data_IF_768420590731
#
_entry.id   IF_768420590731
#
_cell.length_a   1.000
_cell.length_b   1.000
_cell.length_c   1.000
_cell.angle_alpha   90.00
_cell.angle_beta   90.00
_cell.angle_gamma   90.00
#
_symmetry.space_group_name_H-M   'P 1'
#
loop_
_entity.id
_entity.type
_entity.pdbx_description
1 polymer ?
#
# COMPACT_ATOMS: atom_id res chain seq x y z
N UNK A 1 5.24 -13.22 4.33
CA UNK A 1 4.63 -12.51 3.54
C UNK A 1 4.55 -11.38 3.55
N UNK A 2 4.85 -10.57 2.98
CA UNK A 2 4.26 -9.02 2.95
C UNK A 2 2.66 -9.18 2.17
N UNK A 3 1.89 -8.71 3.22
CA UNK A 3 0.50 -8.65 3.01
C UNK A 3 0.26 -7.42 2.59
N UNK A 4 -0.74 -6.83 1.01
CA UNK A 4 -0.91 -5.51 0.11
C UNK A 4 -2.52 -5.48 0.25
N UNK A 5 -2.82 -4.64 0.68
CA UNK A 5 -4.03 -3.86 0.17
C UNK A 5 -4.23 -3.15 -0.97
N UNK A 6 -4.68 -3.26 -1.66
CA UNK A 6 -4.95 -2.34 -3.02
C UNK A 6 -5.88 -1.34 -2.67
N UNK A 7 -6.13 0.01 -2.94
CA UNK A 7 -7.10 1.07 -3.16
C UNK A 7 -7.08 1.97 -3.84
N UNK A 8 -8.07 2.04 -4.94
CA UNK A 8 -8.13 2.57 -6.19
C UNK A 8 -9.45 2.40 -6.83
N UNK A 9 -9.80 3.65 -7.20
CA UNK A 9 -11.24 3.47 -7.98
C UNK A 9 -11.45 2.85 -8.97
N UNK A 10 -10.04 2.82 -9.99
CA UNK A 10 -10.03 1.95 -11.03
C UNK A 10 -9.51 0.72 -11.04
N UNK A 11 -10.78 -0.29 -11.72
CA UNK A 11 -10.74 -1.56 -11.44
C UNK A 11 -9.36 -2.16 -12.51
N UNK A 12 -9.38 -1.45 -13.68
CA UNK A 12 -7.91 -1.72 -14.62
C UNK A 12 -6.62 -1.63 -13.90
N UNK A 13 -6.81 -0.30 -13.53
CA UNK A 13 -5.34 -0.45 -12.41
C UNK A 13 -5.05 -1.25 -11.39
N UNK A 14 -6.21 -1.41 -10.31
CA UNK A 14 -6.28 -2.55 -9.51
C UNK A 14 -5.79 -3.70 -9.97
N UNK A 15 -6.57 -4.25 -11.20
CA UNK A 15 -5.93 -5.71 -12.09
C UNK A 15 -4.70 -5.64 -12.61
N UNK A 16 -4.16 -3.81 -13.30
CA UNK A 16 -2.47 -4.31 -13.47
C UNK A 16 -1.78 -4.10 -12.28
N UNK A 17 -1.96 -3.52 -11.24
CA UNK A 17 -1.22 -3.68 -9.98
C UNK A 17 -1.18 -4.99 -8.97
N UNK A 18 -2.16 -5.76 -9.18
CA UNK A 18 -2.48 -7.00 -8.92
C UNK A 18 -1.17 -7.91 -9.43
N UNK A 19 -1.24 -8.23 -10.57
CA UNK A 19 -0.87 -8.77 -11.86
C UNK A 19 0.84 -8.57 -11.29
N UNK A 20 1.47 -7.20 -11.09
CA UNK A 20 2.89 -7.06 -11.56
C UNK A 20 3.15 -6.95 -9.97
N UNK A 21 2.71 -6.68 -8.80
CA UNK A 21 3.09 -6.64 -7.63
C UNK A 21 2.96 -7.99 -6.97
N UNK A 22 1.57 -8.78 -7.60
CA UNK A 22 1.59 -10.34 -6.82
C UNK A 22 2.37 -11.41 -7.31
N UNK A 23 2.86 -10.85 -8.54
CA UNK A 23 4.34 -11.61 -8.90
C UNK A 23 5.50 -11.54 -8.34
N UNK A 24 5.78 -10.71 -7.66
CA UNK A 24 6.87 -9.84 -6.56
C UNK A 24 6.97 -11.64 -5.18
N UNK A 25 8.52 -11.47 -5.91
CA UNK A 25 8.78 -13.12 -4.54
C UNK A 25 8.30 -12.36 -2.79
N UNK A 26 8.01 -13.30 -2.10
CA UNK A 26 7.21 -12.30 -0.67
C UNK A 26 6.35 -11.82 -0.87
N UNK A 27 5.25 -11.61 -1.80
CA UNK A 27 4.20 -10.69 -1.62
C UNK A 27 2.90 -11.56 -2.00
N UNK A 28 2.04 -11.17 -1.03
CA UNK A 28 0.56 -11.72 -1.48
C UNK A 28 -0.62 -10.35 -1.61
N UNK A 29 -1.39 -10.16 -2.48
CA UNK A 29 -2.63 -8.92 -2.17
C UNK A 29 -3.48 -9.92 -1.34
N UNK A 30 -3.81 -9.53 -0.58
CA UNK A 30 -4.74 -9.88 0.33
C UNK A 30 -6.14 -9.41 0.19
N UNK A 31 -6.45 -8.23 -0.55
CA UNK A 31 -7.75 -7.69 -0.96
C UNK A 31 -7.71 -6.16 -1.46
N UNK A 32 -8.61 -5.95 -2.20
CA UNK A 32 -9.05 -4.76 -3.04
C UNK A 32 -9.99 -3.69 -2.73
N UNK A 33 -10.01 -2.58 -2.66
CA UNK A 33 -11.29 -1.72 -2.52
C UNK A 33 -11.33 -0.43 -4.02
N UNK A 34 -12.02 0.00 -4.29
CA UNK A 34 -12.86 0.60 -5.11
C UNK A 34 -12.90 2.36 -4.19
N UNK A 35 -13.68 1.86 -2.90
CA UNK A 35 -14.38 3.11 -2.24
C UNK A 35 -13.21 3.09 -0.32
N UNK A 36 -13.47 4.00 -0.28
CA UNK A 36 -12.76 4.52 0.96
C UNK A 36 -13.35 4.18 2.22
N UNK A 37 -14.81 4.55 2.36
CA UNK A 37 -15.66 3.48 2.90
C UNK A 37 -15.63 2.39 3.98
N UNK A 38 -15.40 1.80 2.36
CA UNK A 38 -15.36 0.09 2.95
C UNK A 38 -13.81 -0.23 3.19
N UNK A 39 -12.77 0.57 3.01
CA UNK A 39 -11.62 0.14 2.76
C UNK A 39 -11.26 0.20 4.29
N UNK A 40 -11.54 0.77 5.37
CA UNK A 40 -10.77 0.19 6.16
C UNK A 40 -11.02 -0.42 7.16
N UNK A 41 -12.38 -1.07 6.87
CA UNK A 41 -13.12 -2.19 7.30
C UNK A 41 -12.07 -3.42 6.84
N UNK A 42 -12.21 -3.47 5.21
CA UNK A 42 -11.64 -4.68 4.91
C UNK A 42 -10.23 -5.07 5.12
N UNK A 43 -9.24 -3.69 5.30
CA UNK A 43 -7.77 -3.62 5.68
C UNK A 43 -7.82 -4.42 6.96
N UNK A 44 -8.28 -4.16 7.85
CA UNK A 44 -8.60 -4.53 9.38
C UNK A 44 -8.20 -5.92 9.44
N UNK A 45 -9.97 -6.40 8.77
CA UNK A 45 -9.60 -8.03 8.29
C UNK A 45 -8.85 -9.00 8.01
N UNK A 46 -8.09 -7.99 6.78
CA UNK A 46 -6.99 -8.60 6.38
C UNK A 46 -5.53 -8.94 6.97
N UNK A 47 -5.74 -8.01 7.74
CA UNK A 47 -4.71 -7.96 8.76
C UNK A 47 -3.47 -7.31 7.38
N UNK A 48 -3.33 -6.33 6.24
CA UNK A 48 -2.71 -5.82 5.82
C UNK A 48 -0.92 -5.26 6.33
N UNK A 49 -0.23 -5.42 5.56
CA UNK A 49 1.31 -4.96 6.17
C UNK A 49 1.29 -3.71 5.54
N UNK A 50 0.69 -3.83 4.27
CA UNK A 50 0.81 -2.50 3.07
C UNK A 50 -0.50 -2.23 2.35
N UNK A 51 -0.42 -0.78 2.28
CA UNK A 51 -1.84 -0.33 1.65
C UNK A 51 -1.39 0.37 0.97
N UNK A 52 -1.91 0.01 -0.59
CA UNK A 52 -1.14 1.21 -1.62
C UNK A 52 -2.30 2.02 -2.06
N UNK A 53 -2.55 3.16 -1.54
CA UNK A 53 -3.69 3.66 -2.22
C UNK A 53 -3.39 5.21 -3.38
N UNK A 54 -4.81 5.02 -3.86
CA UNK A 54 -4.71 6.51 -4.10
C UNK A 54 -5.55 7.62 -3.93
N UNK A 55 -5.15 8.35 -3.40
CA UNK A 55 -6.17 9.30 -2.76
C UNK A 55 -7.52 9.86 -3.16
N UNK A 56 -7.04 9.82 -4.64
CA UNK A 56 -8.50 10.42 -5.47
C UNK A 56 -9.08 9.18 -5.90
N UNK A 57 -10.03 9.05 -4.84
CA UNK A 57 -11.19 8.22 -4.87
C UNK A 57 -12.44 8.64 -4.75
N UNK A 58 -13.26 8.08 -5.62
CA UNK A 58 -14.41 8.15 -5.97
C UNK A 58 -15.68 8.21 -4.56
N UNK A 59 -16.39 9.37 -4.58
CA UNK A 59 -17.47 9.01 -3.40
C UNK A 59 -16.35 8.91 -1.90
N UNK A 60 -15.59 9.76 -1.99
CA UNK A 60 -14.37 9.09 -0.97
C UNK A 60 -12.92 9.82 -0.78
N UNK A 61 -12.66 10.21 0.49
CA UNK A 61 -10.99 10.87 0.54
C UNK A 61 -10.08 9.70 1.46
N UNK A 62 -9.32 9.49 0.01
CA UNK A 62 -8.19 8.42 0.19
C UNK A 62 -7.33 8.79 0.89
N UNK A 63 -7.33 10.21 1.48
CA UNK A 63 -6.30 10.40 2.85
C UNK A 63 -6.91 10.11 4.00
N UNK A 64 -8.15 9.90 4.15
CA UNK A 64 -8.43 9.89 5.45
C UNK A 64 -8.21 8.04 5.85
N UNK A 65 -7.73 7.88 5.10
CA UNK A 65 -7.54 6.11 4.76
C UNK A 65 -5.73 6.57 4.93
N UNK A 66 -5.33 6.86 4.91
CA UNK A 66 -3.85 7.30 5.03
C UNK A 66 -3.32 7.60 6.00
N UNK A 67 -4.44 8.77 7.19
CA UNK A 67 -4.55 9.23 8.11
C UNK A 67 -4.67 8.25 9.54
N UNK A 68 -5.91 7.46 9.32
CA UNK A 68 -6.27 6.20 10.00
C UNK A 68 -5.48 5.22 9.90
N UNK A 69 -4.68 4.85 8.61
CA UNK A 69 -3.42 3.90 9.13
C UNK A 69 -2.40 4.14 9.96
N UNK A 70 -1.53 5.58 9.31
CA UNK A 70 -1.05 5.93 10.37
C UNK A 70 -1.40 5.77 11.75
N UNK A 71 -2.35 6.46 11.97
CA UNK A 71 -2.79 6.40 13.79
C UNK A 71 -3.18 5.40 14.66
N UNK A 72 -3.23 3.68 13.78
CA UNK A 72 -3.92 2.52 14.14
C UNK A 72 -2.81 2.05 14.52
N UNK A 73 -3.07 1.10 15.85
CA UNK A 73 -2.17 0.42 16.72
C UNK A 73 -1.71 -1.13 16.45
N UNK A 74 -0.92 -1.55 16.23
CA UNK A 74 0.56 -0.99 15.08
C UNK A 74 0.00 -0.24 14.44
N UNK A 75 0.87 0.98 14.15
CA UNK A 75 0.66 1.47 12.40
C UNK A 75 0.76 0.59 11.34
N UNK A 76 0.09 1.13 10.31
CA UNK A 76 0.09 -0.13 8.56
C UNK A 76 1.00 0.91 7.87
N UNK A 77 1.76 0.92 7.52
CA UNK A 77 2.26 1.79 6.57
C UNK A 77 1.45 1.54 4.95
N UNK A 78 1.52 2.80 4.70
CA UNK A 78 1.00 3.92 3.67
C UNK A 78 1.78 3.44 2.62
N UNK A 79 1.25 3.50 1.16
CA UNK A 79 2.29 4.11 0.07
C UNK A 79 1.02 4.67 -0.91
N UNK A 80 1.34 5.45 -1.46
CA UNK A 80 0.45 6.78 -2.03
C UNK A 80 1.07 6.79 -3.30
N UNK A 81 0.11 5.99 -4.32
CA UNK A 81 0.60 5.99 -5.75
C UNK A 81 -0.56 6.35 -6.32
N UNK A 82 -0.33 7.67 -7.14
CA UNK A 82 -1.31 8.31 -8.05
C UNK A 82 -0.67 8.90 -9.24
N UNK A 83 -1.25 9.54 -9.74
CA UNK A 83 -0.64 10.26 -10.94
C UNK A 83 -0.98 12.22 -10.83
N UNK A 84 -1.55 12.12 -9.61
CA UNK A 84 -1.15 13.66 -8.73
C UNK A 84 -0.34 14.28 -7.90
N UNK A 85 1.15 14.08 -8.80
CA UNK A 85 2.49 14.34 -8.00
C UNK A 85 2.74 15.33 -7.65
N UNK A 86 2.11 16.48 -7.80
CA UNK A 86 2.54 17.98 -7.19
C UNK A 86 3.08 18.29 -5.89
N UNK A 87 4.15 19.06 -5.84
CA UNK A 87 4.36 19.15 -4.33
C UNK A 87 3.90 19.37 -3.14
N UNK A 88 2.42 20.51 -3.39
CA UNK A 88 1.72 20.17 -2.43
C UNK A 88 1.35 19.27 -1.73
N UNK A 89 0.24 18.85 -3.09
CA UNK A 89 0.05 16.86 -3.00
C UNK A 89 1.10 16.63 -2.11
N UNK A 90 1.98 16.09 -2.63
CA UNK A 90 2.95 15.19 -1.86
C UNK A 90 3.34 15.40 -0.50
N UNK A 91 3.14 16.80 0.06
CA UNK A 91 3.70 17.10 1.51
C UNK A 91 2.59 16.93 2.12
N UNK A 92 1.12 17.31 1.39
CA UNK A 92 0.21 16.86 2.13
C UNK A 92 0.13 15.44 2.54
N UNK A 93 -0.03 14.22 1.71
CA UNK A 93 0.27 13.07 1.89
C UNK A 93 1.06 12.49 3.13
N UNK A 94 2.37 13.27 3.29
CA UNK A 94 3.41 12.70 3.77
C UNK A 94 2.99 13.29 5.36
N UNK A 95 1.99 14.49 5.35
CA UNK A 95 1.89 15.20 6.98
C UNK A 95 0.91 14.32 7.12
N UNK A 96 -0.34 13.81 6.14
CA UNK A 96 -0.98 12.71 6.87
C UNK A 96 -0.69 11.47 7.29
N UNK A 97 0.27 11.48 7.13
CA UNK A 97 1.06 10.17 7.87
C UNK A 97 1.78 8.90 6.99
N UNK A 98 1.57 8.99 5.46
CA UNK A 98 1.86 8.55 4.46
C UNK A 98 3.64 7.82 4.58
N UNK A 99 3.85 6.83 4.60
CA UNK A 99 4.79 5.98 4.47
C UNK A 99 5.63 6.56 3.28
N UNK A 100 4.51 6.23 2.29
CA UNK A 100 5.72 6.44 0.69
C UNK A 100 5.09 7.35 -0.20
N UNK A 101 5.58 7.60 -1.77
CA UNK A 101 4.46 8.54 -1.89
C UNK A 101 4.97 8.30 -3.53
N UNK A 102 4.82 8.13 -4.35
CA UNK A 102 5.45 7.52 -6.02
C UNK A 102 4.31 8.34 -6.90
N UNK A 103 4.23 8.73 -7.79
CA UNK A 103 3.92 9.13 -9.33
C UNK A 103 3.77 7.58 -9.86
N UNK A 104 2.76 6.94 -10.15
CA UNK A 104 2.23 6.54 -11.34
C UNK A 104 2.80 5.78 -12.82
N UNK A 105 2.79 7.00 -12.93
CA UNK A 105 3.92 7.24 -14.26
C UNK A 105 5.53 6.94 -14.53
N UNK A 106 5.83 7.86 -14.00
CA UNK A 106 7.35 8.47 -13.53
C UNK A 106 7.67 7.44 -12.50
N UNK A 107 7.21 7.50 -11.54
CA UNK A 107 7.78 6.02 -10.30
C UNK A 107 8.07 4.93 -9.78
N UNK A 108 6.73 4.33 -11.14
CA UNK A 108 6.49 3.14 -10.57
C UNK A 108 7.40 1.97 -10.00
N UNK A 109 8.79 2.12 -10.97
CA UNK A 109 9.77 1.27 -10.76
C UNK A 109 10.22 1.37 -9.49
N UNK A 110 10.66 2.59 -8.53
CA UNK A 110 10.79 2.83 -7.40
C UNK A 110 9.77 2.54 -6.67
N UNK A 111 8.39 2.33 -6.62
CA UNK A 111 7.28 1.54 -5.82
C UNK A 111 7.75 0.11 -5.89
N UNK A 112 7.98 -0.50 -6.89
CA UNK A 112 8.42 -1.28 -6.96
C UNK A 112 9.45 -1.93 -6.07
N UNK A 113 10.50 -1.23 -6.51
CA UNK A 113 11.80 -1.46 -5.48
C UNK A 113 11.58 -1.31 -4.17
N UNK A 114 10.82 -0.23 -3.75
CA UNK A 114 10.07 -0.08 -2.29
C UNK A 114 9.73 -1.68 -1.76
N UNK A 115 8.57 -1.91 -2.56
CA UNK A 115 8.00 -3.31 -1.89
C UNK A 115 8.94 -4.25 -1.81
N UNK A 116 10.23 -4.95 -2.63
CA UNK A 116 10.87 -5.84 -2.50
C UNK A 116 11.72 -5.77 -1.58
N UNK A 117 11.63 -4.41 -1.29
CA UNK A 117 12.84 -4.55 -0.11
C UNK A 117 11.75 -4.84 1.26
N UNK A 118 10.73 -4.20 1.35
CA UNK A 118 9.68 -4.35 2.12
C UNK A 118 9.31 -5.85 2.44
N UNK A 119 8.97 -6.14 1.46
CA UNK A 119 9.16 -7.81 1.36
C UNK A 119 10.45 -9.21 1.76
N UNK A 120 11.55 -8.26 1.83
CA UNK A 120 12.70 -9.12 1.96
C UNK A 120 12.75 -8.83 4.11
N UNK A 121 12.49 -7.76 4.25
CA UNK A 121 12.45 -7.13 5.40
C UNK A 121 11.56 -8.00 6.22
N UNK A 122 10.36 -8.62 5.83
CA UNK A 122 9.38 -9.23 5.81
C UNK A 122 9.19 -10.74 6.17
N UNK A 123 10.42 -11.67 5.68
CA UNK A 123 10.60 -12.52 5.43
C UNK A 123 10.86 -13.23 7.11
N UNK A 124 10.43 -14.14 7.47
CA UNK A 124 10.86 -14.72 8.60
C UNK A 124 12.15 -15.28 8.62
N UNK A 125 12.63 -14.78 9.98
CA UNK A 125 13.84 -14.79 10.07
C UNK A 125 14.19 -16.18 10.26
N UNK A 126 15.46 -16.58 9.67
CA UNK A 126 15.54 -18.41 10.24
C UNK A 126 15.54 -18.58 11.27
N UNK A 127 15.62 -19.32 11.82
CA UNK A 127 14.71 -19.54 13.21
C UNK A 127 16.90 -19.86 13.84
N UNK A 128 17.27 -19.05 14.81
CA UNK A 128 18.98 -19.43 15.60
C UNK A 128 18.98 -21.07 15.69
N UNK A 129 17.71 -21.47 15.74
CA UNK A 129 18.25 -23.16 16.74
C UNK A 129 17.58 -24.03 15.55
N UNK A 130 17.68 -23.59 14.67
CA UNK A 130 17.21 -24.81 13.56
C UNK A 130 18.41 -25.54 13.25
N UNK A 131 18.27 -27.09 14.08
CA UNK A 131 19.04 -27.88 13.56
C UNK A 131 19.72 -28.15 12.24
N UNK A 132 20.86 -28.02 12.37
CA UNK A 132 21.60 -27.74 10.99
C UNK A 132 21.34 -28.91 9.70
#
# INVERSE_FOLDING_TARGET
>A
MLKIFLVDDSGLVRHRLSALIGALAGVVIVGESEEADRALGCIRMTHADLVIVDPHLAGGNGMEIVDSLARATPPVLTMVLTNHSGPAFRAACQRAGASYFFDKTGEYELARDTIVRLANEHRPEPTPCEPA
#
